data_IF_522178250554
#
_entry.id   IF_522178250554
#
_cell.length_a   1.000
_cell.length_b   1.000
_cell.length_c   1.000
_cell.angle_alpha   90.00
_cell.angle_beta   90.00
_cell.angle_gamma   90.00
#
_symmetry.space_group_name_H-M   'P 1'
#
loop_
_entity.id
_entity.type
_entity.pdbx_description
1 polymer ?
#
# COMPACT_ATOMS: atom_id res chain seq x y z
N UNK A 1 8.93 14.51 -3.86
CA UNK A 1 9.27 13.61 -4.24
C UNK A 1 8.46 12.69 -4.25
N UNK A 2 7.47 12.23 -5.02
CA UNK A 2 6.56 10.84 -5.23
C UNK A 2 7.65 9.59 -5.32
N UNK A 3 7.90 8.68 -4.53
CA UNK A 3 8.15 7.28 -5.19
C UNK A 3 7.05 6.16 -5.74
N UNK A 4 7.32 5.62 -6.82
CA UNK A 4 6.75 5.16 -7.45
C UNK A 4 6.50 3.51 -6.69
N UNK A 5 5.66 2.89 -5.93
CA UNK A 5 5.47 1.38 -5.16
C UNK A 5 4.33 0.66 -5.82
N UNK A 6 4.71 -0.45 -6.12
CA UNK A 6 3.35 -1.29 -6.93
C UNK A 6 3.47 -2.56 -5.48
N UNK A 7 2.31 -2.30 -5.41
CA UNK A 7 1.75 -3.59 -4.33
C UNK A 7 0.85 -4.10 -5.28
N UNK A 8 0.46 -5.68 -4.40
CA UNK A 8 -0.83 -6.18 -4.72
C UNK A 8 -1.79 -6.80 -4.39
N UNK A 9 -3.07 -6.00 -5.02
CA UNK A 9 -4.29 -6.13 -3.92
C UNK A 9 -4.80 -7.51 -3.40
N UNK A 10 -5.03 -7.43 -2.50
CA UNK A 10 -5.45 -8.71 -1.96
C UNK A 10 -6.85 -9.56 -2.56
N UNK A 11 -7.50 -8.49 -2.94
CA UNK A 11 -8.83 -8.63 -3.40
C UNK A 11 -8.75 -8.95 -4.62
N UNK A 12 -8.59 -8.82 -5.44
CA UNK A 12 -7.95 -8.67 -7.33
C UNK A 12 -7.04 -9.59 -6.83
N UNK A 13 -6.20 -9.25 -6.55
CA UNK A 13 -4.50 -9.99 -6.83
C UNK A 13 -3.80 -9.67 -8.00
N UNK A 14 -4.60 -8.14 -8.43
CA UNK A 14 -3.79 -7.48 -9.16
C UNK A 14 -2.57 -6.29 -8.89
N UNK A 15 -1.70 -6.10 -9.71
CA UNK A 15 -0.33 -5.23 -9.19
C UNK A 15 -0.77 -3.86 -9.52
N UNK A 16 -1.27 -3.35 -8.16
CA UNK A 16 -1.70 -1.53 -8.64
C UNK A 16 -0.30 -1.27 -7.95
N UNK A 17 0.26 0.05 -9.35
CA UNK A 17 0.93 0.93 -8.71
C UNK A 17 0.11 2.13 -8.41
N UNK A 18 1.04 2.62 -7.47
CA UNK A 18 0.50 3.96 -6.09
C UNK A 18 1.44 4.90 -6.13
N UNK A 19 1.49 6.18 -6.18
CA UNK A 19 2.42 7.25 -5.90
C UNK A 19 1.88 7.42 -4.30
N UNK A 20 4.10 6.93 -4.44
CA UNK A 20 3.89 7.41 -2.46
C UNK A 20 4.23 8.83 -2.37
N UNK A 21 4.04 9.53 -2.19
CA UNK A 21 4.23 11.13 -1.68
C UNK A 21 5.11 10.47 -0.18
N UNK A 22 6.36 10.85 -0.19
CA UNK A 22 7.80 10.70 0.36
C UNK A 22 7.27 11.79 1.45
N UNK A 23 5.78 10.90 2.47
CA UNK A 23 5.75 11.35 4.03
C UNK A 23 7.53 10.80 4.32
N UNK A 24 7.30 12.20 5.03
CA UNK A 24 8.91 12.00 5.88
C UNK A 24 9.35 10.65 6.94
N UNK A 25 9.77 9.89 6.45
CA UNK A 25 9.78 8.38 7.00
C UNK A 25 10.31 8.69 8.77
N UNK A 26 9.18 9.23 9.11
CA UNK A 26 9.04 9.01 10.59
C UNK A 26 9.36 7.88 11.40
N UNK A 27 10.76 7.85 11.69
CA UNK A 27 11.38 6.74 12.21
C UNK A 27 10.08 5.62 13.50
N UNK A 28 9.26 5.02 12.78
CA UNK A 28 8.57 4.54 13.66
C UNK A 28 7.41 3.35 13.10
N UNK A 29 7.11 3.40 12.01
CA UNK A 29 5.75 3.16 11.51
C UNK A 29 5.18 3.73 9.94
N UNK A 30 5.70 4.02 8.97
CA UNK A 30 4.67 5.08 8.02
C UNK A 30 4.08 4.27 7.25
N UNK A 31 2.68 4.35 7.59
CA UNK A 31 1.84 3.02 6.69
C UNK A 31 1.12 4.56 5.97
N UNK A 32 0.66 3.99 4.56
CA UNK A 32 -0.38 5.23 4.13
C UNK A 32 -1.60 4.42 3.06
N UNK A 33 -2.83 5.10 3.34
CA UNK A 33 -3.68 4.59 2.54
C UNK A 33 -3.74 5.08 1.25
N UNK A 34 -4.16 4.15 -0.03
CA UNK A 34 -4.45 3.99 -1.25
C UNK A 34 -6.00 3.45 -1.30
N UNK A 35 -6.31 4.61 -2.55
CA UNK A 35 -7.54 3.91 -2.71
C UNK A 35 -6.81 3.06 -4.17
N UNK A 36 -7.35 1.83 -3.64
CA UNK A 36 -7.04 0.62 -5.24
C UNK A 36 -8.21 0.85 -6.09
N UNK A 37 -7.37 1.31 -7.52
CA UNK A 37 -8.53 1.66 -8.72
C UNK A 37 -9.20 0.46 -9.18
N UNK A 38 -8.84 -0.81 -8.69
CA UNK A 38 -9.54 -2.53 -9.33
C UNK A 38 -11.04 -2.72 -8.00
N UNK A 39 -10.38 -2.23 -6.50
CA UNK A 39 -11.28 -3.11 -5.94
C UNK A 39 -12.20 -1.79 -5.15
N UNK A 40 -12.30 -0.74 -5.60
CA UNK A 40 -12.55 0.36 -4.81
C UNK A 40 -11.83 0.64 -3.60
N UNK A 41 -11.27 -0.24 -2.99
CA UNK A 41 -11.06 -0.06 -1.47
C UNK A 41 -9.94 0.32 -1.12
N UNK A 42 -9.63 1.24 -0.11
CA UNK A 42 -8.45 1.60 0.90
C UNK A 42 -7.83 0.35 1.53
N UNK A 43 -6.71 0.00 1.01
CA UNK A 43 -5.72 -0.46 1.45
C UNK A 43 -4.33 0.32 2.14
N UNK A 44 -4.25 -0.01 3.49
CA UNK A 44 -2.83 0.86 4.31
C UNK A 44 -2.12 -0.42 3.55
N UNK A 45 -0.54 0.26 2.87
CA UNK A 45 0.62 -0.57 2.68
C UNK A 45 1.52 0.34 3.67
N UNK A 46 2.27 -0.24 4.39
CA UNK A 46 3.82 0.47 4.63
C UNK A 46 4.86 0.23 3.99
N UNK A 47 5.08 1.51 4.23
CA UNK A 47 6.10 1.93 3.50
C UNK A 47 7.61 1.98 3.34
N UNK A 48 7.94 0.99 4.88
CA UNK A 48 9.05 0.28 5.69
C UNK A 48 9.17 -0.71 3.92
N UNK A 49 8.43 -1.80 3.69
CA UNK A 49 8.60 -3.36 3.31
C UNK A 49 7.77 -2.86 1.97
N UNK A 50 6.69 -1.88 1.93
CA UNK A 50 6.25 -2.01 0.22
C UNK A 50 4.75 -2.81 0.33
N UNK A 51 4.77 -3.43 1.99
CA UNK A 51 3.78 -4.73 1.66
C UNK A 51 2.77 -3.99 2.02
N UNK A 52 1.30 -4.55 1.91
CA UNK A 52 0.00 -4.19 1.88
C UNK A 52 -0.10 -4.59 3.79
N UNK A 53 -0.82 -4.07 4.73
CA UNK A 53 -1.34 -4.41 5.86
C UNK A 53 -2.79 -4.86 5.76
N UNK A 54 -2.51 -6.53 5.98
CA UNK A 54 -4.07 -6.63 5.67
C UNK A 54 -3.68 -8.27 4.80
N UNK A 55 -2.44 -8.58 4.91
CA UNK A 55 -1.84 -10.41 4.11
C UNK A 55 -2.05 -11.23 4.95
N UNK A 56 -2.51 -10.61 6.19
CA UNK A 56 -3.32 -11.53 7.18
C UNK A 56 -5.02 -11.39 7.21
N UNK A 57 -5.65 -12.78 6.66
CA UNK A 57 -6.59 -13.22 7.10
C UNK A 57 -7.69 -13.71 5.60
N UNK A 58 -6.92 -14.79 5.18
CA UNK A 58 -7.91 -15.80 4.62
C UNK A 58 -7.41 -17.25 4.25
N UNK A 59 -8.35 -18.55 4.61
CA UNK A 59 -9.43 -18.81 5.27
C UNK A 59 -9.91 -18.46 6.91
#
# INVERSE_FOLDING_TARGET
>A
MAELIVFRCPETGMNVQTHLEKQERTEGRSFASFACPVCPRLHFVDLATGRPMGQERGP
#
